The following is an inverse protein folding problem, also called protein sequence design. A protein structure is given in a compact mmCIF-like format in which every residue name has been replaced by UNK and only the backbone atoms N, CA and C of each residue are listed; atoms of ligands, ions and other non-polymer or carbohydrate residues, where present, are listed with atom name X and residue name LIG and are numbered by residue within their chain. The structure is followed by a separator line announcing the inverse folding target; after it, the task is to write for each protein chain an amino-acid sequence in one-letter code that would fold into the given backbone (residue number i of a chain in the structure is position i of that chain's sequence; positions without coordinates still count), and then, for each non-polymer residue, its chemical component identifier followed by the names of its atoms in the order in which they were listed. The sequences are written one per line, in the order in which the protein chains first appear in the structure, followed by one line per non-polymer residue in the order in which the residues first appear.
data_IF_503982356165
#
_entry.id   IF_503982356165
#
_cell.length_a   1.000
_cell.length_b   1.000
_cell.length_c   1.000
_cell.angle_alpha   90.00
_cell.angle_beta   90.00
_cell.angle_gamma   90.00
#
_symmetry.space_group_name_H-M   'P 1'
#
loop_
_entity.id
_entity.type
_entity.pdbx_description
1 polymer ?
#
# COMPACT_ATOMS: atom_id res chain seq x y z
N UNK A 1 -12.76 4.13 30.91
CA UNK A 1 -12.04 3.68 32.12
C UNK A 1 -12.26 2.22 32.63
N UNK A 2 -13.26 1.91 32.58
CA UNK A 2 -13.85 0.74 32.86
C UNK A 2 -12.84 -0.32 32.48
N UNK A 3 -13.09 -0.38 31.05
CA UNK A 3 -12.33 -1.24 30.22
C UNK A 3 -10.63 -1.68 30.47
N UNK A 4 -10.04 -0.49 31.15
CA UNK A 4 -8.71 -0.66 31.29
C UNK A 4 -8.31 -1.15 32.16
N UNK A 5 -9.53 -1.97 33.74
CA UNK A 5 -9.26 -2.64 34.82
C UNK A 5 -9.77 -3.75 34.96
N UNK A 6 -10.96 -4.47 33.32
CA UNK A 6 -11.19 -5.08 33.12
C UNK A 6 -10.82 -6.30 33.70
N UNK A 7 -11.05 -7.46 34.57
CA UNK A 7 -10.60 -8.64 34.54
C UNK A 7 -9.68 -9.20 33.41
N UNK A 8 -10.48 -9.04 31.99
CA UNK A 8 -10.27 -9.83 30.81
C UNK A 8 -9.71 -8.78 29.89
N UNK A 9 -8.75 -7.62 30.65
CA UNK A 9 -7.98 -6.57 29.82
C UNK A 9 -6.53 -8.03 29.81
N UNK A 10 -5.52 -8.42 29.40
CA UNK A 10 -4.67 -9.05 29.37
C UNK A 10 -3.49 -7.91 29.31
N UNK A 11 -3.36 -6.87 28.23
CA UNK A 11 -2.94 -6.17 27.88
C UNK A 11 -2.90 -4.68 27.51
N UNK A 12 -2.37 -3.66 27.49
CA UNK A 12 -2.90 -2.38 27.30
C UNK A 12 -1.86 -1.78 27.12
N UNK A 13 -1.48 -0.94 25.70
CA UNK A 13 -0.58 -0.03 26.13
C UNK A 13 -0.86 1.24 24.74
N UNK A 14 -0.35 2.19 25.11
CA UNK A 14 -0.32 3.69 24.24
C UNK A 14 1.00 3.22 23.39
N UNK A 15 0.90 3.24 22.03
CA UNK A 15 1.75 2.87 20.99
C UNK A 15 2.00 4.91 20.55
N UNK A 16 2.64 5.20 20.52
CA UNK A 16 3.31 6.83 19.68
C UNK A 16 3.61 6.78 18.85
N UNK A 17 3.13 7.78 17.27
CA UNK A 17 3.34 6.86 15.87
C UNK A 17 3.33 8.09 15.41
N UNK A 18 3.03 8.11 13.61
CA UNK A 18 2.31 9.32 13.19
C UNK A 18 0.88 9.08 13.49
N UNK A 19 0.36 8.12 13.56
CA UNK A 19 -0.91 8.11 13.97
C UNK A 19 -1.07 7.57 15.67
N UNK A 20 -1.29 7.78 16.95
CA UNK A 20 -1.04 7.64 17.91
C UNK A 20 -2.32 6.52 18.07
N UNK A 21 -2.08 5.50 18.44
CA UNK A 21 -3.05 4.39 18.88
C UNK A 21 -3.05 4.00 20.36
N UNK A 22 -4.01 3.55 20.80
CA UNK A 22 -3.93 2.41 21.97
C UNK A 22 -4.09 0.90 21.35
N UNK A 23 -3.10 0.30 21.68
CA UNK A 23 -3.02 -1.70 21.24
C UNK A 23 -3.74 -2.24 22.93
N UNK A 24 -4.93 -2.85 22.69
CA UNK A 24 -5.60 -3.66 23.72
C UNK A 24 -5.82 -4.99 23.78
N UNK A 25 -5.26 -6.48 24.64
CA UNK A 25 -5.79 -7.31 24.26
C UNK A 25 -6.63 -7.57 25.12
N UNK A 26 -7.96 -7.60 24.77
CA UNK A 26 -9.29 -8.20 26.12
C UNK A 26 -10.02 -8.75 25.37
N UNK A 27 -10.24 -9.95 26.21
CA UNK A 27 -10.54 -11.63 25.83
C UNK A 27 -9.37 -12.01 24.84
N UNK A 28 -8.37 -12.37 24.81
CA UNK A 28 -7.46 -13.40 23.70
C UNK A 28 -7.48 -12.20 22.04
N UNK A 29 -8.30 -11.40 21.89
CA UNK A 29 -8.26 -10.58 21.23
C UNK A 29 -7.59 -9.81 21.02
N UNK A 30 -6.94 -9.27 19.72
CA UNK A 30 -5.78 -8.01 19.49
C UNK A 30 -6.66 -6.45 19.23
N UNK A 31 -6.64 -5.47 19.63
CA UNK A 31 -7.40 -4.34 18.83
C UNK A 31 -6.66 -2.79 19.27
N UNK A 32 -6.33 -2.78 17.51
CA UNK A 32 -5.94 -1.44 17.91
C UNK A 32 -6.68 -0.32 17.58
N UNK A 33 -6.92 0.44 18.65
CA UNK A 33 -7.71 1.09 19.01
C UNK A 33 -7.09 2.94 18.48
N UNK A 34 -7.71 3.81 17.60
CA UNK A 34 -7.41 5.17 17.15
C UNK A 34 -9.02 5.99 17.37
N UNK A 35 -8.17 6.84 18.04
CA UNK A 35 -9.16 7.97 18.96
C UNK A 35 -9.05 9.49 18.00
N UNK A 36 -10.61 9.36 17.89
CA UNK A 36 -10.64 11.17 17.45
C UNK A 36 -11.43 11.66 17.79
N UNK A 37 -11.25 13.15 18.24
CA UNK A 37 -11.99 13.97 18.75
C UNK A 37 -13.01 14.93 17.79
N UNK A 38 -14.45 14.64 18.21
CA UNK A 38 -15.04 14.91 16.79
C UNK A 38 -15.73 16.65 17.78
N UNK A 39 -15.97 17.54 17.25
CA UNK A 39 -17.22 18.46 17.01
C UNK A 39 -18.41 18.15 17.41
N UNK A 40 -19.29 18.42 18.20
CA UNK A 40 -20.69 17.82 18.81
C UNK A 40 -21.63 17.98 17.47
N UNK A 41 -21.78 18.75 16.81
CA UNK A 41 -22.09 18.67 15.61
C UNK A 41 -22.02 17.59 14.58
N UNK A 42 -20.57 17.68 14.12
CA UNK A 42 -20.20 16.27 13.27
C UNK A 42 -20.15 15.28 13.77
N UNK A 43 -20.47 14.79 15.45
CA UNK A 43 -20.56 13.36 15.69
C UNK A 43 -22.08 13.20 15.99
N UNK A 44 -22.76 14.71 16.29
CA UNK A 44 -24.18 13.99 16.10
C UNK A 44 -24.49 13.29 14.91
N UNK A 45 -23.89 13.62 13.58
CA UNK A 45 -24.30 13.46 12.10
C UNK A 45 -23.22 11.76 12.41
N UNK A 46 -22.92 11.77 12.81
CA UNK A 46 -22.49 9.93 12.48
C UNK A 46 -23.14 8.84 13.36
N UNK A 47 -23.46 9.53 14.60
CA UNK A 47 -23.83 8.75 15.29
C UNK A 47 -25.42 8.20 15.06
N UNK A 48 -26.14 9.41 14.36
CA UNK A 48 -27.25 9.63 13.90
C UNK A 48 -27.73 8.14 12.75
N UNK A 49 -26.62 7.43 11.99
CA UNK A 49 -26.70 6.43 10.97
C UNK A 49 -26.65 5.01 11.56
N UNK A 50 -27.81 4.46 11.76
CA UNK A 50 -27.52 2.47 12.11
C UNK A 50 -27.64 2.04 10.95
N UNK A 51 -27.34 2.28 9.81
CA UNK A 51 -26.43 2.00 8.64
C UNK A 51 -25.83 3.46 8.06
N UNK A 52 -24.73 3.50 8.40
CA UNK A 52 -23.98 4.87 7.62
C UNK A 52 -24.45 5.17 6.04
N UNK A 53 -25.04 6.01 5.26
CA UNK A 53 -24.65 6.14 4.19
C UNK A 53 -23.49 7.24 4.17
N UNK A 54 -22.37 6.56 3.30
CA UNK A 54 -21.55 7.62 3.10
C UNK A 54 -21.35 8.73 2.83
N UNK A 55 -22.35 9.09 2.00
CA UNK A 55 -22.30 10.56 1.60
C UNK A 55 -22.42 11.63 2.98
N UNK A 56 -23.09 11.02 3.88
CA UNK A 56 -23.62 11.76 5.20
C UNK A 56 -22.00 11.37 6.01
N UNK A 57 -21.74 10.50 6.14
CA UNK A 57 -20.04 10.00 6.69
C UNK A 57 -19.14 11.34 6.08
N UNK A 58 -19.02 11.21 5.03
CA UNK A 58 -17.86 11.83 4.08
C UNK A 58 -18.28 13.34 4.17
N UNK A 59 -19.39 13.96 4.16
CA UNK A 59 -19.68 14.90 5.00
C UNK A 59 -19.66 15.34 6.42
N UNK A 60 -20.05 14.66 6.82
CA UNK A 60 -19.35 14.91 8.51
C UNK A 60 -18.59 14.99 8.69
N UNK A 61 -17.11 13.90 8.30
CA UNK A 61 -15.39 14.06 8.41
C UNK A 61 -14.97 15.33 7.76
N UNK A 62 -15.70 15.20 6.47
CA UNK A 62 -15.25 16.66 5.78
C UNK A 62 -15.77 18.03 6.55
N UNK A 63 -16.30 18.55 7.12
CA UNK A 63 -16.88 19.48 8.07
C UNK A 63 -15.97 19.32 9.27
N UNK A 64 -15.86 18.28 9.44
CA UNK A 64 -14.28 18.23 10.86
C UNK A 64 -13.55 18.65 10.37
N UNK A 65 -13.15 18.11 9.30
CA UNK A 65 -11.50 18.47 8.53
C UNK A 65 -11.87 20.37 8.46
N UNK A 66 -13.01 20.92 7.74
CA UNK A 66 -12.82 22.30 7.33
C UNK A 66 -13.06 22.86 8.70
N UNK A 67 -13.98 22.38 9.52
CA UNK A 67 -14.19 23.43 11.43
C UNK A 67 -12.62 23.25 11.79
N UNK A 68 -12.07 22.42 12.18
CA UNK A 68 -10.77 21.79 13.15
C UNK A 68 -9.68 22.40 12.88
N UNK A 69 -9.36 22.05 11.31
CA UNK A 69 -7.95 21.48 10.73
C UNK A 69 -7.49 22.89 9.62
N UNK A 70 -8.12 23.41 9.65
CA UNK A 70 -8.33 25.28 8.89
C UNK A 70 -6.77 25.39 8.24
N UNK A 71 -7.08 24.35 6.99
CA UNK A 71 -5.36 24.67 6.17
C UNK A 71 -4.73 23.80 6.40
N UNK A 72 -3.39 24.22 6.34
CA UNK A 72 -1.73 23.93 6.93
C UNK A 72 -1.49 23.02 7.63
N UNK A 73 -2.08 23.29 8.85
CA UNK A 73 -2.23 22.55 10.21
C UNK A 73 -2.50 21.37 10.17
N UNK A 74 -3.88 21.26 9.40
CA UNK A 74 -4.21 19.73 9.13
C UNK A 74 -3.18 18.68 9.31
N UNK A 75 -1.88 18.92 8.58
CA UNK A 75 -1.15 17.62 8.50
C UNK A 75 -0.40 17.21 9.51
N UNK A 76 -0.24 18.06 10.66
CA UNK A 76 0.18 17.63 11.87
C UNK A 76 -0.87 17.08 13.07
N UNK A 77 -1.96 17.38 12.42
CA UNK A 77 -3.13 16.74 12.97
C UNK A 77 -3.14 14.92 12.91
N UNK A 78 -2.81 14.17 14.25
CA UNK A 78 -3.17 13.16 14.25
C UNK A 78 -4.33 12.29 14.06
N UNK A 79 -5.41 13.12 14.19
CA UNK A 79 -6.91 12.90 13.97
C UNK A 79 -7.26 12.78 12.69
N UNK A 80 -6.81 13.26 11.67
CA UNK A 80 -7.12 13.50 10.27
C UNK A 80 -6.92 11.76 9.28
N UNK A 81 -5.82 11.06 9.83
CA UNK A 81 -5.34 10.13 9.59
C UNK A 81 -6.20 8.73 9.67
N UNK A 82 -6.76 8.53 11.12
CA UNK A 82 -7.50 7.39 11.50
C UNK A 82 -9.22 7.74 10.28
N UNK A 83 -9.37 9.16 10.43
CA UNK A 83 -10.91 9.63 9.74
C UNK A 83 -10.41 9.09 7.87
N UNK A 84 -9.55 9.40 7.31
CA UNK A 84 -9.13 9.34 6.30
C UNK A 84 -9.44 7.36 5.70
N UNK A 85 -8.23 6.61 6.94
CA UNK A 85 -8.75 5.77 6.75
C UNK A 85 -9.76 4.74 6.90
N UNK A 86 -10.72 5.32 8.02
CA UNK A 86 -12.37 4.98 7.93
C UNK A 86 -12.85 5.21 6.46
N UNK A 87 -13.04 6.44 6.23
CA UNK A 87 -13.55 6.88 4.92
C UNK A 87 -13.03 5.95 3.69
N UNK A 88 -11.81 6.01 3.65
CA UNK A 88 -11.34 4.69 2.02
C UNK A 88 -11.93 3.20 2.57
N UNK A 89 -12.14 2.81 3.81
CA UNK A 89 -12.19 1.30 3.75
C UNK A 89 -13.85 1.31 3.55
N UNK A 90 -14.62 2.52 4.27
CA UNK A 90 -16.05 2.45 3.97
C UNK A 90 -16.42 2.53 2.35
N UNK A 91 -15.55 3.86 1.81
CA UNK A 91 -15.78 3.75 0.12
C UNK A 91 -15.50 2.52 -0.89
N UNK A 92 -14.40 1.17 -0.29
CA UNK A 92 -14.13 0.23 -0.62
C UNK A 92 -15.69 -0.97 -0.75
N UNK A 93 -15.90 -1.44 0.55
CA UNK A 93 -17.36 -1.40 1.23
C UNK A 93 -18.51 -1.04 0.09
N UNK A 94 -18.93 0.13 0.22
CA UNK A 94 -19.81 0.25 -0.38
C UNK A 94 -19.91 0.15 -2.04
N UNK A 95 -18.86 0.26 -2.71
CA UNK A 95 -18.87 -0.01 -4.08
C UNK A 95 -18.91 -1.24 -4.38
N UNK A 96 -17.93 -2.19 -3.30
CA UNK A 96 -18.53 -3.49 -3.33
C UNK A 96 -19.31 -4.23 -3.02
N UNK A 97 -20.72 -3.65 -2.81
CA UNK A 97 -21.87 -3.57 -2.30
C UNK A 97 -22.82 -5.22 -2.47
N UNK A 98 -22.62 -4.94 -4.09
CA UNK A 98 -23.22 -6.19 -5.42
C UNK A 98 -22.32 -7.07 -4.91
N UNK A 99 -21.01 -7.10 -4.42
CA UNK A 99 -20.20 -8.34 -4.63
C UNK A 99 -19.51 -8.61 -3.51
N UNK A 100 -20.21 -8.44 -2.53
CA UNK A 100 -19.06 -8.34 -1.12
C UNK A 100 -18.98 -9.91 -1.06
N UNK A 101 -19.49 -11.15 -1.69
CA UNK A 101 -18.74 -12.17 -1.08
C UNK A 101 -17.08 -12.69 -2.19
N UNK A 102 -17.59 -11.86 -3.38
CA UNK A 102 -16.73 -11.85 -4.31
C UNK A 102 -15.09 -11.51 -4.21
N UNK A 103 -15.19 -10.31 -3.64
CA UNK A 103 -14.88 -9.10 -3.17
C UNK A 103 -13.87 -9.24 -1.86
N UNK A 104 -14.64 -10.34 -1.06
CA UNK A 104 -14.07 -10.92 0.31
C UNK A 104 -13.28 -11.80 0.04
N UNK A 105 -13.73 -12.98 -0.80
CA UNK A 105 -12.59 -14.43 -1.64
C UNK A 105 -11.89 -13.40 -2.52
N UNK A 106 -11.80 -12.66 -3.46
CA UNK A 106 -11.08 -12.43 -4.45
C UNK A 106 -9.79 -11.82 -3.30
N UNK A 107 -9.80 -10.84 -2.47
CA UNK A 107 -8.77 -10.06 -1.15
C UNK A 107 -8.35 -11.16 -0.65
N UNK A 108 -8.80 -12.05 0.24
CA UNK A 108 -8.54 -13.36 1.05
C UNK A 108 -7.41 -14.12 0.37
N UNK A 109 -7.94 -14.47 -1.09
CA UNK A 109 -6.79 -14.78 -1.86
C UNK A 109 -5.67 -14.58 -2.39
N UNK A 110 -5.68 -12.96 -3.10
CA UNK A 110 -4.05 -12.20 -2.99
C UNK A 110 -3.83 -12.08 -1.71
N UNK A 111 -3.82 -11.83 -0.62
CA UNK A 111 -3.69 -11.53 0.43
C UNK A 111 -2.98 -13.12 1.29
N UNK A 112 -3.67 -13.97 0.78
CA UNK A 112 -2.95 -15.41 1.20
C UNK A 112 -1.65 -15.28 0.28
N UNK A 113 -1.75 -15.57 -0.69
CA UNK A 113 -0.78 -15.36 -2.10
C UNK A 113 0.58 -14.51 -2.13
N UNK A 114 0.18 -13.46 -1.72
CA UNK A 114 1.42 -12.54 -1.11
C UNK A 114 1.78 -12.83 -0.02
N UNK A 115 1.83 -13.63 0.80
CA UNK A 115 2.16 -14.38 2.57
C UNK A 115 2.75 -15.29 2.33
N UNK A 116 2.21 -16.12 1.26
CA UNK A 116 2.56 -17.10 0.94
C UNK A 116 4.23 -17.86 0.31
N UNK A 117 4.83 -18.68 1.31
CA UNK A 117 6.15 -19.40 0.72
C UNK A 117 5.89 -20.03 -0.82
N UNK A 118 6.89 -20.15 -1.71
CA UNK A 118 6.51 -20.76 -3.21
C UNK A 118 6.26 -22.31 -2.32
N UNK A 119 5.76 -22.73 -3.36
CA UNK A 119 5.62 -24.51 -3.05
C UNK A 119 7.22 -25.00 -3.79
N UNK A 120 7.68 -25.83 -2.67
CA UNK A 120 8.92 -26.75 -3.19
C UNK A 120 9.35 -26.59 -4.37
N UNK A 121 8.41 -27.84 -5.03
CA UNK A 121 8.42 -28.16 -6.54
C UNK A 121 8.04 -27.32 -7.72
N UNK A 122 8.08 -26.55 -7.69
CA UNK A 122 8.22 -25.85 -9.22
C UNK A 122 9.82 -25.07 -9.69
N UNK A 123 9.96 -25.84 -9.58
CA UNK A 123 11.59 -25.98 -10.34
C UNK A 123 11.39 -26.11 -12.17
N UNK A 124 10.79 -25.29 -12.87
CA UNK A 124 10.56 -25.04 -14.30
C UNK A 124 11.31 -23.62 -14.76
N UNK A 125 12.55 -23.72 -15.65
CA UNK A 125 12.95 -22.95 -16.34
C UNK A 125 13.54 -21.62 -15.31
N UNK A 126 14.73 -22.09 -14.72
CA UNK A 126 16.00 -21.15 -14.93
C UNK A 126 16.64 -21.41 -16.29
N UNK A 127 16.76 -19.80 -17.31
CA UNK A 127 17.45 -20.12 -18.44
C UNK A 127 18.78 -20.48 -18.24
N UNK A 128 19.17 -21.12 -19.27
CA UNK A 128 20.39 -22.06 -19.38
C UNK A 128 21.50 -21.17 -19.44
N UNK A 129 22.38 -21.33 -18.37
CA UNK A 129 23.56 -20.97 -18.43
C UNK A 129 24.53 -21.05 -19.00
N UNK A 130 24.31 -21.86 -20.52
CA UNK A 130 25.23 -22.19 -21.87
C UNK A 130 25.32 -20.90 -22.73
N UNK A 131 24.27 -19.97 -22.95
CA UNK A 131 24.11 -18.90 -23.17
C UNK A 131 24.96 -17.57 -23.03
N UNK A 132 25.80 -16.89 -24.26
CA UNK A 132 26.84 -16.47 -24.22
C UNK A 132 26.47 -14.91 -24.10
N UNK A 133 27.23 -13.80 -23.30
CA UNK A 133 26.48 -12.83 -22.83
C UNK A 133 27.03 -11.81 -24.45
N UNK A 134 25.87 -11.14 -24.98
CA UNK A 134 25.89 -10.65 -26.06
C UNK A 134 26.58 -9.06 -25.54
N UNK A 135 27.92 -8.70 -25.93
CA UNK A 135 28.23 -7.48 -26.27
C UNK A 135 28.94 -7.04 -24.73
N UNK A 136 29.91 -6.10 -24.25
CA UNK A 136 31.05 -5.79 -25.06
C UNK A 136 32.12 -4.80 -24.09
N UNK A 137 32.75 -5.46 -24.51
CA UNK A 137 34.40 -3.74 -23.32
C UNK A 137 34.89 -4.55 -22.13
N UNK A 138 36.07 -5.39 -22.08
CA UNK A 138 36.82 -5.24 -20.73
C UNK A 138 37.55 -4.18 -21.04
N UNK A 139 37.73 -3.71 -19.98
CA UNK A 139 38.58 -2.51 -19.54
C UNK A 139 40.31 -2.75 -19.42
N UNK A 140 40.93 -2.04 -20.01
CA UNK A 140 42.39 -1.91 -19.84
C UNK A 140 43.11 -2.38 -18.74
N UNK A 141 44.60 -3.33 -18.47
CA UNK A 141 44.68 -3.68 -17.12
C UNK A 141 45.89 -3.12 -16.84
N UNK A 142 45.69 -1.33 -17.18
CA UNK A 142 47.13 -0.89 -17.08
C UNK A 142 46.71 -0.07 -15.37
N UNK A 143 45.29 0.16 -14.96
CA UNK A 143 45.50 1.14 -14.02
C UNK A 143 44.86 0.05 -12.61
N UNK A 144 45.64 -0.79 -12.08
CA UNK A 144 45.37 -1.36 -10.75
C UNK A 144 46.64 -1.09 -9.69
N UNK A 145 46.69 -0.27 -9.14
CA UNK A 145 47.22 0.11 -8.39
C UNK A 145 46.35 0.74 -6.85
N UNK A 146 46.52 0.48 -5.51
CA UNK A 146 46.07 1.10 -4.16
C UNK A 146 44.88 0.97 -3.90
N UNK A 147 44.24 -0.18 -3.60
CA UNK A 147 43.63 -0.12 -2.06
C UNK A 147 43.36 -1.22 -1.58
N UNK A 148 43.82 -1.98 -0.67
CA UNK A 148 43.46 -3.18 0.23
C UNK A 148 43.01 -3.16 1.41
N UNK A 149 41.72 -3.25 1.02
CA UNK A 149 40.71 -3.73 2.36
C UNK A 149 39.79 -5.25 2.29
N UNK A 150 40.32 -6.05 2.37
CA UNK A 150 39.30 -7.56 2.95
C UNK A 150 38.08 -7.86 2.15
N UNK A 151 38.38 -8.63 0.55
CA UNK A 151 37.77 -9.49 0.22
C UNK A 151 37.30 -10.61 1.44
N UNK A 152 35.95 -9.96 2.46
CA UNK A 152 35.43 -11.61 2.89
C UNK A 152 34.48 -12.22 1.54
N UNK A 153 35.41 -13.79 1.08
CA UNK A 153 34.85 -14.13 0.15
C UNK A 153 33.04 -14.80 1.26
N UNK A 154 32.28 -14.67 0.04
CA UNK A 154 30.67 -15.05 0.34
C UNK A 154 30.97 -16.46 -0.51
N UNK A 155 31.08 -17.57 0.17
CA UNK A 155 30.97 -19.12 -1.14
C UNK A 155 29.60 -19.31 -1.30
N UNK A 156 29.55 -19.76 -2.63
CA UNK A 156 28.20 -19.72 -3.30
C UNK A 156 26.98 -19.98 -2.49
N UNK A 157 25.99 -18.63 -3.24
CA UNK A 157 24.35 -18.72 -2.57
C UNK A 157 24.06 -19.26 -4.10
N UNK A 158 24.16 -20.91 -4.13
CA UNK A 158 22.87 -21.22 -4.82
C UNK A 158 21.42 -20.55 -4.96
N UNK A 159 21.13 -19.68 -6.15
CA UNK A 159 19.56 -19.05 -5.80
C UNK A 159 18.64 -20.11 -4.95
N UNK A 160 17.96 -20.12 -3.93
CA UNK A 160 17.54 -20.43 -2.82
C UNK A 160 15.78 -19.87 -3.79
N UNK A 161 14.54 -21.31 -3.42
CA UNK A 161 13.45 -20.61 -4.43
C UNK A 161 12.88 -19.70 -3.31
N UNK A 162 12.91 -18.13 -3.87
CA UNK A 162 12.36 -17.22 -3.24
C UNK A 162 10.97 -17.34 -3.67
N UNK A 163 10.59 -17.25 -2.09
CA UNK A 163 8.73 -17.34 -1.13
C UNK A 163 8.41 -16.04 -1.94
N UNK A 164 7.02 -15.98 -2.14
CA UNK A 164 6.26 -14.54 -2.81
C UNK A 164 6.59 -13.45 -2.09
N UNK A 165 6.32 -13.40 -0.42
CA UNK A 165 6.64 -12.61 1.11
C UNK A 165 6.75 -11.00 0.00
N UNK A 166 5.65 -11.16 -0.56
CA UNK A 166 5.48 -9.70 -1.23
C UNK A 166 4.65 -8.81 -0.07
N UNK A 167 4.53 -9.25 1.18
CA UNK A 167 3.64 -8.63 1.97
C UNK A 167 4.20 -7.77 3.08
N UNK A 168 4.27 -6.32 3.25
CA UNK A 168 4.49 -5.99 4.52
C UNK A 168 5.37 -4.02 4.19
N UNK A 169 4.35 -3.56 3.58
CA UNK A 169 4.83 -1.95 3.81
C UNK A 169 6.34 -1.37 4.62
N UNK A 170 6.97 -1.83 5.83
CA UNK A 170 7.69 -1.55 6.27
C UNK A 170 8.73 -1.62 5.48
N UNK A 171 8.91 -2.67 4.70
CA UNK A 171 9.94 -3.40 4.07
C UNK A 171 9.64 -3.41 2.79
N UNK A 172 9.08 -2.33 1.94
CA UNK A 172 8.89 -1.24 0.89
C UNK A 172 8.04 -2.58 -0.44
N UNK A 173 7.03 -3.65 0.25
CA UNK A 173 6.28 -4.04 -0.23
C UNK A 173 4.96 -3.94 -0.37
N UNK A 174 3.57 -4.90 -1.01
CA UNK A 174 2.54 -4.19 -0.63
C UNK A 174 1.92 -4.54 0.96
N UNK A 175 0.76 -3.49 1.40
CA UNK A 175 -0.16 -3.85 2.60
C UNK A 175 -1.34 -3.97 2.43
N UNK A 176 -2.18 -4.10 3.04
CA UNK A 176 -4.09 -4.55 3.43
C UNK A 176 -4.43 -3.59 2.25
N UNK A 177 -4.18 -2.32 2.51
CA UNK A 177 -4.70 -1.52 1.93
C UNK A 177 -4.76 -1.34 0.46
N UNK A 178 -3.29 -1.40 -0.06
CA UNK A 178 -3.08 -1.60 -1.17
C UNK A 178 -3.87 -2.56 -2.22
N UNK A 179 -3.66 -3.74 -1.27
CA UNK A 179 -4.49 -5.54 -1.94
C UNK A 179 -5.69 -4.90 -2.17
N UNK A 180 -6.23 -4.40 -1.31
CA UNK A 180 -7.93 -3.62 -0.90
C UNK A 180 -8.17 -2.89 -2.37
N UNK A 181 -7.34 -1.86 -2.50
CA UNK A 181 -7.49 -0.78 -3.31
C UNK A 181 -7.73 -1.64 -5.02
N UNK A 182 -6.63 -2.64 -5.32
CA UNK A 182 -6.24 -3.09 -6.70
C UNK A 182 -7.44 -4.41 -6.75
N UNK A 183 -7.53 -4.97 -5.77
CA UNK A 183 -8.75 -5.69 -5.97
C UNK A 183 -10.08 -5.10 -6.27
N UNK A 184 -10.42 -4.21 -5.36
CA UNK A 184 -11.74 -2.97 -5.32
C UNK A 184 -11.30 -2.51 -7.19
N UNK A 185 -10.38 -2.49 -7.59
CA UNK A 185 -10.26 -1.35 -8.51
C UNK A 185 -11.00 -3.06 -9.86
N UNK A 186 -9.93 -3.97 -9.80
CA UNK A 186 -10.61 -5.21 -10.80
C UNK A 186 -12.13 -5.28 -10.67
N UNK A 187 -12.47 -5.40 -9.51
CA UNK A 187 -14.12 -5.96 -9.39
C UNK A 187 -14.91 -4.83 -10.24
N UNK A 188 -14.76 -3.24 -10.28
CA UNK A 188 -15.02 -2.71 -10.53
C UNK A 188 -15.48 -2.51 -12.10
N UNK A 189 -13.85 -2.96 -12.78
CA UNK A 189 -13.85 -2.73 -14.39
C UNK A 189 -14.21 -4.33 -14.69
N UNK A 190 -14.82 -5.40 -13.72
CA UNK A 190 -15.07 -6.40 -14.63
C UNK A 190 -16.35 -6.85 -13.71
N UNK A 191 -17.14 -6.14 -13.43
CA UNK A 191 -18.77 -6.44 -12.83
C UNK A 191 -19.36 -8.09 -13.03
N UNK A 192 -19.26 -8.70 -11.81
CA UNK A 192 -20.39 -10.00 -12.10
C UNK A 192 -19.83 -10.95 -12.52
N UNK A 193 -18.32 -11.11 -12.56
CA UNK A 193 -17.55 -12.07 -12.90
C UNK A 193 -16.79 -12.93 -11.83
N UNK A 194 -16.54 -14.02 -11.86
CA UNK A 194 -16.14 -15.24 -11.37
C UNK A 194 -14.93 -14.77 -10.55
N UNK A 195 -14.72 -15.30 -9.38
CA UNK A 195 -13.41 -15.52 -8.57
C UNK A 195 -11.94 -15.75 -9.48
N UNK A 196 -12.45 -17.08 -10.01
CA UNK A 196 -10.81 -17.22 -10.64
C UNK A 196 -10.62 -16.48 -11.85
N UNK A 197 -11.66 -15.41 -12.51
CA UNK A 197 -11.51 -14.81 -14.15
C UNK A 197 -11.13 -13.64 -13.53
N UNK A 198 -11.47 -13.10 -12.21
CA UNK A 198 -10.83 -11.86 -11.77
C UNK A 198 -9.41 -11.84 -11.20
N UNK A 199 -8.99 -13.19 -10.59
CA UNK A 199 -7.41 -13.30 -10.52
C UNK A 199 -6.87 -13.31 -11.48
N UNK A 200 -7.47 -13.84 -12.87
CA UNK A 200 -6.59 -14.00 -13.32
C UNK A 200 -6.51 -12.40 -14.05
N UNK A 201 -7.47 -11.64 -14.37
CA UNK A 201 -7.62 -10.56 -14.54
C UNK A 201 -6.67 -9.35 -14.04
N UNK A 202 -6.69 -9.56 -12.52
CA UNK A 202 -5.86 -8.79 -11.16
C UNK A 202 -4.50 -9.39 -11.88
N UNK A 203 -3.72 -10.42 -12.17
CA UNK A 203 -2.10 -10.31 -12.96
C UNK A 203 -2.08 -9.95 -13.61
N UNK A 204 -2.98 -10.03 -14.71
CA UNK A 204 -3.32 -9.74 -16.14
C UNK A 204 -2.35 -8.23 -16.18
N UNK A 205 -3.42 -7.13 -15.46
CA UNK A 205 -3.87 -5.98 -15.91
C UNK A 205 -2.04 -5.58 -14.78
N UNK A 206 -2.02 -5.88 -13.49
CA UNK A 206 -0.92 -5.16 -12.93
C UNK A 206 0.42 -5.73 -13.10
N UNK A 207 0.59 -6.87 -13.78
CA UNK A 207 1.98 -7.35 -14.10
C UNK A 207 2.35 -6.70 -15.58
N UNK A 208 0.82 -6.28 -16.45
CA UNK A 208 1.55 -5.22 -17.77
C UNK A 208 1.19 -3.70 -17.25
N UNK A 209 0.48 -3.53 -16.25
CA UNK A 209 0.63 -2.08 -15.76
C UNK A 209 1.76 -1.23 -15.92
N UNK A 210 1.70 -0.01 -16.61
CA UNK A 210 2.72 0.96 -16.88
C UNK A 210 3.28 1.97 -15.47
N UNK A 211 3.55 1.56 -14.57
CA UNK A 211 3.96 1.87 -13.48
C UNK A 211 5.34 2.98 -13.74
N UNK A 212 5.49 4.34 -13.08
CA UNK A 212 4.57 4.50 -11.55
C UNK A 212 3.16 5.53 -12.06
N UNK A 213 2.29 4.97 -13.42
CA UNK A 213 1.08 5.84 -13.38
C UNK A 213 0.08 5.40 -12.33
N UNK A 214 -0.70 5.93 -11.84
CA UNK A 214 -1.34 5.85 -10.44
C UNK A 214 -2.44 4.68 -10.81
N UNK A 215 -2.55 3.49 -9.88
CA UNK A 215 -4.19 3.10 -9.83
C UNK A 215 -4.98 3.78 -8.84
N UNK A 216 -6.00 4.31 -9.26
CA UNK A 216 -7.01 5.09 -8.56
C UNK A 216 -8.35 4.42 -9.25
N UNK A 217 -9.03 4.89 -8.50
CA UNK A 217 -10.66 4.34 -8.65
C UNK A 217 -11.40 6.07 -8.62
N UNK A 218 -11.50 6.96 -9.40
CA UNK A 218 -11.91 8.05 -9.77
C UNK A 218 -13.28 8.22 -9.47
N UNK A 219 -14.66 7.15 -9.38
CA UNK A 219 -15.50 7.49 -9.32
C UNK A 219 -15.81 7.53 -7.61
N UNK A 220 -14.73 7.12 -6.95
CA UNK A 220 -14.86 6.83 -5.13
C UNK A 220 -14.14 8.08 -5.03
N UNK A 221 -13.13 9.27 -5.78
CA UNK A 221 -13.01 10.32 -5.49
C UNK A 221 -13.64 11.17 -4.99
N UNK A 222 -13.44 11.93 -3.83
CA UNK A 222 -14.42 12.92 -3.34
C UNK A 222 -14.35 13.99 -4.23
N UNK A 223 -14.42 14.75 -5.31
CA UNK A 223 -14.91 15.73 -6.07
C UNK A 223 -14.98 17.08 -5.27
N UNK A 224 -15.73 17.15 -3.86
CA UNK A 224 -15.99 18.36 -2.71
C UNK A 224 -14.74 18.84 -2.48
N UNK A 225 -14.87 19.97 -1.79
CA UNK A 225 -13.50 20.52 -1.06
C UNK A 225 -11.93 21.26 -1.83
N UNK A 226 -12.41 21.25 -3.37
CA UNK A 226 -11.25 21.11 -3.93
C UNK A 226 -10.07 21.93 -3.78
N UNK A 227 -10.35 23.19 -2.95
CA UNK A 227 -9.05 24.34 -2.67
C UNK A 227 -8.44 23.38 -1.08
N UNK A 228 -8.77 22.60 -0.47
CA UNK A 228 -8.41 21.90 0.97
C UNK A 228 -7.61 20.29 0.18
N UNK A 229 -8.12 19.94 -0.76
CA UNK A 229 -7.69 18.79 -1.56
C UNK A 229 -6.25 18.99 -2.74
N UNK A 230 -6.01 20.57 -3.32
CA UNK A 230 -4.81 20.96 -3.56
C UNK A 230 -4.09 20.83 -2.56
N UNK A 231 -4.10 21.47 -1.23
CA UNK A 231 -3.17 21.57 0.01
C UNK A 231 -2.89 19.63 0.66
N UNK A 232 -3.67 18.96 0.70
CA UNK A 232 -3.39 18.16 1.45
C UNK A 232 -3.69 16.19 0.64
N UNK A 233 -4.26 16.02 -0.52
CA UNK A 233 -4.24 15.27 -0.96
C UNK A 233 -2.81 15.29 -1.77
N UNK A 234 -2.39 13.76 -2.13
CA UNK A 234 -1.24 13.26 -2.25
C UNK A 234 -0.94 13.62 -3.49
N UNK A 235 -1.30 14.58 -4.39
CA UNK A 235 -0.59 15.49 -5.32
C UNK A 235 -0.29 16.77 -5.52
N UNK A 236 -0.93 17.17 -3.92
CA UNK A 236 -0.46 18.59 -3.79
C UNK A 236 -0.24 18.74 -3.01
N UNK A 237 0.36 17.43 -2.14
CA UNK A 237 0.69 17.62 -1.12
C UNK A 237 2.63 17.65 -1.06
N UNK A 238 3.07 18.65 -0.36
CA UNK A 238 4.73 18.39 -0.31
C UNK A 238 5.14 16.79 -0.38
N UNK A 239 4.69 15.84 -0.51
CA UNK A 239 5.21 14.68 -0.44
C UNK A 239 5.31 14.10 -1.64
N UNK A 240 4.89 14.28 -3.09
CA UNK A 240 4.89 14.03 -4.19
C UNK A 240 6.32 15.13 -4.64
N UNK A 241 6.20 16.44 -3.92
CA UNK A 241 7.75 17.70 -4.39
C UNK A 241 8.96 17.01 -3.83
N UNK A 242 8.76 16.81 -2.17
CA UNK A 242 9.83 16.10 -1.51
C UNK A 242 10.12 14.63 -1.99
N UNK A 243 9.48 13.71 -2.22
CA UNK A 243 9.95 12.71 -3.11
C UNK A 243 11.28 13.00 -4.65
N UNK A 244 10.17 13.35 -5.41
CA UNK A 244 10.78 14.35 -6.77
C UNK A 244 12.10 15.38 -6.47
N UNK A 245 12.13 15.93 -5.42
CA UNK A 245 13.32 16.95 -4.90
C UNK A 245 13.86 17.14 -3.70
N UNK A 246 13.49 16.04 -2.75
CA UNK A 246 14.21 15.08 -1.34
C UNK A 246 15.39 16.96 -1.01
N UNK A 247 14.04 17.75 -0.58
CA UNK A 247 14.71 18.92 -0.64
C UNK A 247 15.63 18.77 1.01
N UNK A 248 16.02 18.37 1.40
CA UNK A 248 16.87 17.78 2.72
C UNK A 248 18.43 18.22 1.97
N UNK A 249 18.66 18.04 0.74
CA UNK A 249 20.15 16.94 0.42
C UNK A 249 20.41 17.69 -1.12
N UNK A 250 19.28 17.42 -1.94
CA UNK A 250 19.53 17.25 -3.64
C UNK A 250 20.95 17.77 -4.40
N UNK A 251 21.41 19.49 -3.30
CA UNK A 251 22.56 19.78 -3.94
C UNK A 251 23.64 18.89 -3.86
N UNK A 252 23.94 18.46 -2.49
CA UNK A 252 24.53 17.55 -1.82
C UNK A 252 24.34 16.57 -2.29
N UNK A 253 23.75 15.81 -2.50
CA UNK A 253 23.65 14.46 -3.28
C UNK A 253 22.63 14.03 -4.33
N UNK A 254 22.97 14.42 -5.98
CA UNK A 254 22.23 13.89 -7.04
C UNK A 254 21.84 12.91 -7.31
N UNK A 255 22.26 11.91 -6.47
CA UNK A 255 22.10 10.40 -6.59
C UNK A 255 21.04 9.83 -6.19
N UNK A 256 20.48 10.69 -5.07
CA UNK A 256 19.25 10.45 -4.11
C UNK A 256 18.10 11.22 -5.23
N UNK A 257 18.31 11.31 -6.02
CA UNK A 257 17.01 11.98 -6.92
C UNK A 257 16.50 10.39 -7.83
N UNK A 258 17.77 9.73 -7.87
CA UNK A 258 17.54 8.37 -8.49
C UNK A 258 16.59 7.44 -8.45
N UNK A 259 17.54 7.65 -6.77
CA UNK A 259 16.65 6.61 -5.99
C UNK A 259 15.23 6.83 -5.04
N UNK A 260 14.91 7.54 -4.96
CA UNK A 260 14.26 8.31 -4.56
C UNK A 260 12.46 8.52 -5.28
N UNK A 261 12.58 7.88 -6.70
CA UNK A 261 11.50 8.12 -7.92
C UNK A 261 10.46 6.95 -7.28
N UNK A 262 9.41 7.68 -7.16
CA UNK A 262 7.87 6.64 -7.61
C UNK A 262 7.92 5.38 -7.83
N UNK A 263 7.77 4.33 -7.78
CA UNK A 263 8.28 3.36 -8.14
C UNK A 263 6.49 2.92 -8.22
N UNK A 264 5.34 2.68 -7.48
CA UNK A 264 4.67 2.25 -7.34
C UNK A 264 3.54 2.89 -6.75
N UNK A 265 2.59 3.67 -7.60
CA UNK A 265 1.10 4.45 -6.71
C UNK A 265 0.36 3.67 -6.80
N UNK A 266 -0.49 3.82 -5.74
CA UNK A 266 -1.69 3.30 -5.13
C UNK A 266 -2.82 4.01 -4.59
N UNK A 267 -3.16 4.23 -4.98
CA UNK A 267 -3.86 5.60 -4.17
C UNK A 267 -5.36 5.23 -3.63
N UNK A 268 -5.63 5.41 -1.99
CA UNK A 268 -6.79 5.63 -1.62
C UNK A 268 -7.69 5.96 -2.07
N UNK A 269 -8.79 6.21 -1.82
CA UNK A 269 -9.89 6.89 -2.28
C UNK A 269 -10.30 7.75 -1.51
N UNK A 270 -10.13 7.55 -0.04
CA UNK A 270 -10.55 8.34 0.75
C UNK A 270 -10.21 9.70 0.77
N UNK A 271 -10.33 10.38 1.37
CA UNK A 271 -10.16 12.59 1.39
C UNK A 271 -8.89 12.36 3.08
N UNK A 272 -7.54 13.10 2.96
CA UNK A 272 -7.29 13.34 1.76
C UNK A 272 -6.54 11.98 0.91
N UNK A 273 -6.58 11.73 -0.47
CA UNK A 273 -6.00 11.23 -0.92
C UNK A 273 -4.45 10.84 -0.56
N UNK A 274 -3.94 9.40 -0.31
CA UNK A 274 -2.81 9.16 -0.12
C UNK A 274 -2.42 7.75 -1.04
N UNK A 275 -0.67 7.73 -1.52
CA UNK A 275 -0.42 6.67 -2.16
C UNK A 275 -0.07 5.43 -0.88
N UNK A 276 -1.06 4.28 -1.06
CA UNK A 276 -0.50 3.56 0.15
C UNK A 276 0.75 2.43 -0.29
N UNK A 277 1.33 2.75 -1.47
CA UNK A 277 2.58 1.94 -1.63
C UNK A 277 3.93 2.93 -1.69
N UNK A 278 4.11 3.56 -0.98
CA UNK A 278 5.01 5.06 -0.29
C UNK A 278 6.17 4.38 -0.06
N UNK A 279 6.44 3.37 0.38
CA UNK A 279 7.47 2.69 1.10
C UNK A 279 8.29 1.69 0.00
N UNK A 280 7.56 1.57 -1.90
CA UNK A 280 8.38 0.88 -2.85
C UNK A 280 8.79 1.41 -3.34
N UNK A 281 10.02 0.86 -2.99
CA UNK A 281 11.40 0.83 -3.70
C UNK A 281 12.06 -0.19 -4.98
N UNK A 282 13.06 0.32 -5.71
CA UNK A 282 13.79 -0.28 -7.43
C UNK A 282 13.62 -1.95 -7.05
N UNK A 283 14.13 -2.03 -5.96
CA UNK A 283 14.43 -3.28 -5.92
C UNK A 283 13.48 -4.09 -5.66
N UNK A 284 12.02 -3.79 -4.57
CA UNK A 284 11.16 -4.34 -4.70
C UNK A 284 10.04 -4.14 -5.17
N UNK A 285 10.04 -3.09 -6.01
CA UNK A 285 9.14 -3.13 -7.17
C UNK A 285 9.44 -4.30 -8.65
N UNK A 286 10.59 -4.34 -8.52
CA UNK A 286 11.43 -5.80 -9.40
C UNK A 286 10.82 -6.91 -8.94
N UNK A 287 11.27 -7.02 -7.56
CA UNK A 287 10.20 -7.84 -7.15
C UNK A 287 8.87 -8.49 -7.24
N UNK A 288 8.09 -7.62 -6.94
CA UNK A 288 6.56 -7.22 -7.12
C UNK A 288 6.10 -7.70 -8.69
N UNK A 289 7.00 -6.90 -9.66
CA UNK A 289 6.61 -7.37 -11.28
C UNK A 289 6.69 -8.48 -11.77
N UNK A 290 8.09 -9.05 -11.16
CA UNK A 290 7.70 -10.36 -11.40
C UNK A 290 7.22 -11.65 -10.86
N UNK A 291 6.64 -11.05 -9.71
CA UNK A 291 5.66 -12.00 -8.60
C UNK A 291 4.22 -12.50 -9.46
N UNK A 292 4.10 -10.57 -9.87
CA UNK A 292 2.34 -10.57 -10.78
C UNK A 292 2.38 -11.28 -12.04
N UNK A 293 4.08 -11.29 -12.90
CA UNK A 293 3.96 -11.95 -13.85
C UNK A 293 3.67 -13.50 -13.33
N UNK A 294 4.43 -14.24 -12.74
CA UNK A 294 4.62 -15.46 -12.14
C UNK A 294 3.26 -16.22 -11.81
N UNK A 295 2.37 -15.17 -11.16
CA UNK A 295 1.01 -15.31 -10.81
C UNK A 295 -0.14 -15.28 -12.16
N UNK A 296 0.34 -14.79 -12.97
CA UNK A 296 -0.41 -14.67 -14.87
C UNK A 296 -0.13 -15.77 -15.15
N UNK A 297 1.51 -16.41 -14.90
CA UNK A 297 2.16 -17.77 -15.81
C UNK A 297 1.13 -18.90 -15.11
N UNK A 298 1.33 -18.93 -13.57
CA UNK A 298 0.57 -19.81 -13.06
C UNK A 298 -1.02 -20.09 -13.25
N UNK A 299 -1.48 -19.44 -13.56
CA UNK A 299 -2.91 -19.36 -14.00
C UNK A 299 -3.67 -19.49 -15.33
N UNK A 300 -2.66 -19.27 -16.31
CA UNK A 300 -2.36 -19.59 -17.62
C UNK A 300 -2.57 -21.36 -17.81
N UNK A 301 -1.30 -21.51 -16.80
CA UNK A 301 -0.98 -23.32 -17.04
C UNK A 301 -2.00 -24.07 -16.60
N UNK A 302 -3.25 -23.88 -15.41
CA UNK A 302 -4.22 -24.31 -15.14
C UNK A 302 -5.33 -24.26 -15.41
N UNK A 303 -5.76 -23.93 -17.02
CA UNK A 303 -6.68 -24.24 -17.69
C UNK A 303 -6.54 -25.40 -18.49
#
# INVERSE_FOLDING_TARGET
MEILNHSRTNFIAKIEGRIPLIKINFMEAEFDLLLVSLPKNSFNKLIAFNEPKIEKVDEAIATYILERIGGIEAKNNGQLWPLSGYRANLRLYESTVNSRKTFTMLLQTIKFWTKTPRLPNQQHLAPDPRCPPLCGQKPDPRNLAKTTTRRRLFPGRTRNPTNHYIYGSKFGFLNGSAIAILTCKIILDFPANSVPFLLKKFFDIYSKWEWPKPVEIVELANKKYNEIRLVLDWFGTKEVYHRHLNQFHVDLYPWLLEHSKLQWVVLNPGFPTQNTTFNVNKSTAEILKLEFLEGCLILTETQ
#
